data_IF_497425046488
#
_entry.id   IF_497425046488
#
_cell.length_a   1.000
_cell.length_b   1.000
_cell.length_c   1.000
_cell.angle_alpha   90.00
_cell.angle_beta   90.00
_cell.angle_gamma   90.00
#
_symmetry.space_group_name_H-M   'P 1'
#
loop_
_entity.id
_entity.type
_entity.pdbx_description
1 polymer ?
#
# COMPACT_ATOMS: atom_id res chain seq x y z
N UNK A 1 -1.47 -0.23 10.18
CA UNK A 1 -0.86 0.37 8.84
C UNK A 1 0.16 1.50 9.57
N UNK A 2 1.64 1.49 9.02
CA UNK A 2 2.52 2.46 10.21
C UNK A 2 3.16 2.83 8.29
N UNK A 3 3.72 4.26 9.01
CA UNK A 3 4.83 4.80 7.30
C UNK A 3 6.18 4.96 8.19
N UNK A 4 6.39 6.42 7.99
CA UNK A 4 7.99 6.83 8.76
C UNK A 4 7.28 8.19 9.51
N UNK A 5 8.16 9.07 10.08
CA UNK A 5 8.14 10.06 10.56
C UNK A 5 6.65 10.90 10.17
N UNK A 6 5.98 11.47 10.90
CA UNK A 6 6.10 11.51 12.89
C UNK A 6 5.93 10.43 13.75
N UNK A 7 5.88 11.00 14.80
CA UNK A 7 5.25 9.78 15.85
C UNK A 7 3.96 9.11 15.61
N UNK A 8 3.57 7.90 15.90
CA UNK A 8 2.46 7.30 15.68
C UNK A 8 1.32 8.17 16.21
N UNK A 9 1.53 8.86 17.53
CA UNK A 9 0.16 9.89 18.29
C UNK A 9 -0.13 10.96 16.90
N UNK A 10 0.96 11.09 16.39
CA UNK A 10 0.95 12.37 15.58
C UNK A 10 0.39 12.14 14.03
N UNK A 11 0.54 10.45 13.82
CA UNK A 11 -0.44 9.82 12.74
C UNK A 11 -1.62 9.77 13.16
N UNK A 12 -2.22 9.38 14.37
CA UNK A 12 -3.40 9.12 15.02
C UNK A 12 -4.16 10.60 15.40
N UNK A 13 -3.44 11.81 15.47
CA UNK A 13 -4.30 13.07 15.75
C UNK A 13 -4.65 13.64 14.15
N UNK A 14 -3.34 13.37 13.06
CA UNK A 14 -3.48 13.48 11.61
C UNK A 14 -5.37 13.48 11.06
N UNK A 15 -5.16 11.61 11.14
CA UNK A 15 -6.31 10.96 10.57
C UNK A 15 -7.57 11.59 10.89
N UNK A 16 -7.78 12.02 12.07
CA UNK A 16 -8.94 12.86 12.53
C UNK A 16 -9.39 13.84 12.15
N UNK A 17 -8.75 14.62 11.06
CA UNK A 17 -9.01 15.12 10.25
C UNK A 17 -9.40 15.15 8.99
N UNK A 18 -9.67 13.78 8.88
CA UNK A 18 -10.40 12.82 7.51
C UNK A 18 -11.60 11.69 7.60
N UNK A 19 -12.45 12.52 9.04
CA UNK A 19 -13.55 11.45 9.83
C UNK A 19 -14.70 11.82 8.12
N UNK A 20 -14.53 12.76 7.73
CA UNK A 20 -15.76 12.80 6.48
C UNK A 20 -15.26 11.54 5.70
N UNK A 21 -14.08 10.82 5.36
CA UNK A 21 -13.77 10.07 4.40
C UNK A 21 -14.54 8.59 4.67
N UNK A 22 -15.45 7.65 3.67
CA UNK A 22 -16.51 7.09 3.70
C UNK A 22 -16.33 5.78 2.91
N UNK A 23 -16.34 4.71 2.68
CA UNK A 23 -16.43 3.90 1.35
C UNK A 23 -17.79 4.23 0.21
N UNK A 24 -18.70 4.17 1.12
CA UNK A 24 -20.59 4.53 0.50
C UNK A 24 -20.58 6.04 -0.25
N UNK A 25 -20.91 5.96 -1.40
CA UNK A 25 -21.19 6.73 -1.97
C UNK A 25 -22.35 7.74 -1.09
N UNK A 26 -22.56 9.42 -1.70
CA UNK A 26 -24.34 9.84 -1.75
C UNK A 26 -24.53 9.63 -3.19
N UNK A 27 -25.79 9.77 -3.03
CA UNK A 27 -26.81 9.69 -4.45
C UNK A 27 -26.79 11.12 -5.33
N UNK A 28 -27.16 12.32 -3.85
CA UNK A 28 -27.63 13.48 -4.09
C UNK A 28 -26.71 14.35 -2.87
N UNK A 29 -27.10 15.47 -3.21
CA UNK A 29 -27.12 16.47 -1.82
C UNK A 29 -27.99 17.94 -1.98
N UNK A 30 -28.63 18.37 -1.15
CA UNK A 30 -28.90 19.81 -1.34
C UNK A 30 -28.23 20.76 -1.19
N UNK A 31 -27.82 21.76 -1.43
CA UNK A 31 -26.99 22.67 -2.19
C UNK A 31 -27.84 23.91 -1.87
N UNK A 32 -28.06 25.07 -1.12
CA UNK A 32 -29.06 25.60 -0.91
C UNK A 32 -30.14 25.25 -1.79
N UNK A 33 -30.58 26.40 -2.92
CA UNK A 33 -32.04 25.86 -4.44
C UNK A 33 -31.04 24.60 -4.94
N UNK A 34 -29.97 24.15 -5.09
CA UNK A 34 -29.39 23.34 -6.42
C UNK A 34 -29.56 21.71 -5.65
N UNK A 35 -30.20 20.92 -6.13
CA UNK A 35 -29.72 19.58 -5.61
C UNK A 35 -28.65 19.40 -6.76
N UNK A 36 -27.50 18.45 -6.22
CA UNK A 36 -26.62 18.06 -6.77
C UNK A 36 -26.65 16.80 -6.51
N UNK A 37 -26.27 16.19 -8.16
CA UNK A 37 -26.45 14.75 -8.01
C UNK A 37 -24.87 14.37 -7.92
N UNK A 38 -24.48 12.81 -7.93
CA UNK A 38 -23.42 12.73 -7.78
C UNK A 38 -22.81 12.36 -9.46
N UNK A 39 -21.70 12.65 -9.53
CA UNK A 39 -20.65 12.43 -10.60
C UNK A 39 -20.44 10.80 -10.96
N UNK A 40 -20.79 10.12 -9.84
CA UNK A 40 -20.34 8.61 -10.16
C UNK A 40 -19.74 8.03 -8.83
N UNK A 41 -19.04 7.19 -9.04
CA UNK A 41 -18.51 5.97 -7.52
C UNK A 41 -17.08 7.36 -7.13
N UNK A 42 -16.71 7.56 -5.98
CA UNK A 42 -15.88 7.72 -5.21
C UNK A 42 -15.75 9.00 -4.75
N UNK A 43 -16.92 9.98 -5.00
CA UNK A 43 -16.64 11.47 -4.44
C UNK A 43 -16.74 11.51 -2.66
N UNK A 44 -17.22 10.52 -2.35
CA UNK A 44 -16.95 9.88 -0.73
C UNK A 44 -15.20 10.13 -0.23
N UNK A 45 -14.26 9.91 -1.31
CA UNK A 45 -12.97 10.32 -0.96
C UNK A 45 -12.68 11.50 -1.02
N UNK A 46 -13.48 12.03 -1.69
CA UNK A 46 -12.56 13.60 -1.89
C UNK A 46 -12.38 14.43 -0.45
N UNK A 47 -11.34 14.92 -0.39
CA UNK A 47 -10.25 15.05 0.42
C UNK A 47 -8.93 14.28 0.74
N UNK A 48 -9.39 13.18 0.31
CA UNK A 48 -8.35 12.23 0.71
C UNK A 48 -6.68 12.61 -0.47
N UNK A 49 -5.88 12.49 1.11
CA UNK A 49 -4.17 13.27 0.48
C UNK A 49 -3.94 12.45 -0.48
N UNK A 50 -3.35 13.53 -1.74
CA UNK A 50 -2.54 12.52 -3.27
C UNK A 50 -1.19 12.39 -2.59
N UNK A 51 -0.27 13.53 -2.33
CA UNK A 51 0.75 13.29 -2.30
C UNK A 51 1.47 12.23 -1.37
N UNK A 52 2.83 12.21 -1.66
CA UNK A 52 3.36 10.94 -1.15
C UNK A 52 3.85 10.81 0.33
N UNK A 53 4.08 12.01 1.40
CA UNK A 53 4.45 12.59 2.30
C UNK A 53 4.06 11.44 3.20
N UNK A 54 4.54 10.79 4.27
CA UNK A 54 4.61 9.59 4.94
C UNK A 54 3.22 9.79 5.96
N UNK A 55 2.94 11.02 6.27
CA UNK A 55 1.62 11.23 7.01
C UNK A 55 0.47 11.27 5.80
N UNK A 56 0.58 11.50 4.78
CA UNK A 56 -0.63 11.58 3.48
C UNK A 56 -1.16 10.16 3.04
N UNK A 57 0.32 9.25 2.79
CA UNK A 57 0.66 7.97 2.42
C UNK A 57 -0.61 7.08 4.02
N UNK A 58 0.09 7.71 5.16
CA UNK A 58 -0.81 6.77 6.49
C UNK A 58 -2.13 7.07 6.17
N UNK A 59 -2.50 7.92 5.97
CA UNK A 59 -4.01 8.33 5.92
C UNK A 59 -4.41 7.53 5.09
N UNK A 60 -3.96 7.57 3.44
CA UNK A 60 -4.32 6.70 2.72
C UNK A 60 -4.73 5.59 2.70
N UNK A 61 -3.23 4.77 3.38
CA UNK A 61 -3.31 3.42 3.84
C UNK A 61 -4.37 3.20 4.88
N UNK A 62 -4.67 3.67 5.95
CA UNK A 62 -5.44 3.97 6.79
C UNK A 62 -7.15 3.90 6.25
N UNK A 63 -7.20 4.86 5.28
CA UNK A 63 -8.81 4.79 5.00
C UNK A 63 -8.88 3.35 3.85
N UNK A 64 -8.03 2.98 3.25
CA UNK A 64 -8.21 1.89 2.32
C UNK A 64 -8.25 0.80 3.11
N UNK A 65 -7.65 0.56 4.20
CA UNK A 65 -7.84 -0.71 4.94
C UNK A 65 -8.31 -1.31 5.73
N UNK A 66 -9.10 0.27 6.07
CA UNK A 66 -10.43 0.03 7.34
C UNK A 66 -12.00 0.34 6.20
N UNK A 67 -11.73 0.70 4.57
CA UNK A 67 -13.12 0.77 3.63
C UNK A 67 -13.34 -0.43 2.72
N UNK A 68 -12.11 -1.59 2.59
CA UNK A 68 -12.65 -2.73 1.74
C UNK A 68 -13.14 -4.12 2.54
N UNK A 69 -13.76 -4.39 1.44
CA UNK A 69 -14.50 -5.89 1.56
C UNK A 69 -13.49 -6.72 2.34
N UNK A 70 -14.30 -8.04 2.87
CA UNK A 70 -13.10 -8.97 3.62
C UNK A 70 -12.77 -9.91 2.68
N UNK A 71 -12.07 -10.24 2.56
CA UNK A 71 -11.85 -11.32 0.89
C UNK A 71 -12.18 -12.49 1.99
N UNK A 72 -12.42 -13.61 0.66
CA UNK A 72 -13.51 -14.36 0.72
C UNK A 72 -12.72 -15.77 1.26
N UNK A 73 -11.41 -15.72 0.82
CA UNK A 73 -10.16 -16.89 0.93
C UNK A 73 -8.87 -16.29 1.08
N UNK A 74 -7.32 -17.11 1.32
CA UNK A 74 -6.89 -16.63 1.66
C UNK A 74 -5.51 -15.94 0.54
N UNK A 75 -6.10 -16.53 -0.95
CA UNK A 75 -5.44 -16.29 -2.26
C UNK A 75 -6.47 -14.55 -2.24
N UNK A 76 -7.50 -14.59 -1.84
CA UNK A 76 -8.04 -13.20 -1.73
C UNK A 76 -7.06 -12.25 -0.53
N UNK A 77 -7.26 -12.57 -0.14
CA UNK A 77 -6.56 -11.78 0.61
C UNK A 77 -5.01 -11.57 0.38
N UNK A 78 -4.47 -12.38 0.09
CA UNK A 78 -2.88 -12.03 -0.33
C UNK A 78 -2.85 -10.88 -1.40
N UNK A 79 -3.71 -11.20 -2.36
CA UNK A 79 -4.04 -10.35 -3.36
C UNK A 79 -4.33 -8.88 -3.28
N UNK A 80 -5.42 -8.74 -2.58
CA UNK A 80 -5.82 -7.65 -1.71
C UNK A 80 -4.99 -6.69 -1.28
N UNK A 81 -3.96 -7.07 -0.33
CA UNK A 81 -3.06 -6.71 0.43
C UNK A 81 -2.00 -6.22 -0.62
N UNK A 82 -2.10 -6.84 -1.58
CA UNK A 82 -0.59 -6.35 -2.70
C UNK A 82 -1.50 -5.02 -3.18
N UNK A 83 -2.75 -5.21 -3.60
CA UNK A 83 -3.89 -3.81 -3.72
C UNK A 83 -4.00 -2.89 -3.10
N UNK A 84 -3.99 -3.23 -1.77
CA UNK A 84 -3.99 -1.74 -0.73
C UNK A 84 -2.43 -1.26 -0.86
N UNK A 85 -1.75 -2.04 -0.86
CA UNK A 85 -0.21 -1.53 -0.52
C UNK A 85 0.08 -0.76 -2.52
N UNK A 86 -0.41 -1.34 -3.21
CA UNK A 86 0.24 -0.50 -4.53
C UNK A 86 -0.46 0.56 -4.55
N UNK A 87 -1.77 1.33 -4.19
CA UNK A 87 -2.18 2.19 -3.82
C UNK A 87 -1.81 3.46 -3.13
N UNK A 88 -0.53 2.76 -2.46
CA UNK A 88 1.03 4.16 -1.62
C UNK A 88 1.60 4.04 -1.85
N UNK A 89 1.96 2.81 -2.95
CA UNK A 89 3.30 2.70 -3.80
C UNK A 89 4.15 4.27 -4.40
N UNK A 90 5.11 4.77 -4.07
CA UNK A 90 6.05 5.95 -5.10
C UNK A 90 6.43 5.27 -6.58
N UNK A 91 6.04 5.89 -7.63
CA UNK A 91 6.71 5.56 -8.48
C UNK A 91 8.11 6.56 -8.70
N UNK A 92 8.99 5.75 -9.79
CA UNK A 92 10.28 6.42 -9.95
C UNK A 92 10.20 7.70 -10.53
N UNK A 93 10.32 8.73 -9.71
CA UNK A 93 10.59 10.13 -11.15
C UNK A 93 9.25 11.09 -10.02
N UNK A 94 8.20 10.29 -9.60
CA UNK A 94 7.27 11.17 -8.46
C UNK A 94 7.60 12.00 -7.48
N UNK A 95 8.71 11.19 -6.82
CA UNK A 95 9.79 11.97 -5.55
C UNK A 95 11.45 11.79 -6.04
N UNK A 96 11.66 13.15 -5.84
CA UNK A 96 13.08 13.42 -6.19
C UNK A 96 13.82 14.48 -4.94
N UNK A 97 15.48 14.06 -5.21
CA UNK A 97 15.86 14.95 -4.88
C UNK A 97 17.32 15.00 -5.05
N UNK A 98 18.52 15.93 -4.45
CA UNK A 98 19.93 15.81 -5.08
C UNK A 98 20.53 15.09 -4.28
N UNK A 99 21.55 13.71 -4.08
CA UNK A 99 21.92 13.14 -3.43
C UNK A 99 23.17 14.06 -2.80
N UNK A 100 23.79 13.54 -2.02
CA UNK A 100 25.18 14.22 -1.16
C UNK A 100 26.15 14.49 -2.58
N UNK A 101 26.36 13.48 -3.66
CA UNK A 101 27.02 13.84 -4.05
C UNK A 101 26.69 14.06 -6.11
N UNK A 102 25.68 15.33 -5.89
CA UNK A 102 25.19 16.37 -6.42
C UNK A 102 24.50 15.53 -7.35
N UNK A 103 23.92 14.72 -7.64
CA UNK A 103 23.42 13.98 -8.55
C UNK A 103 21.97 13.43 -7.98
N UNK A 104 20.75 13.47 -9.44
CA UNK A 104 19.55 13.16 -8.41
C UNK A 104 19.27 12.04 -8.20
N UNK A 105 18.54 12.07 -7.58
CA UNK A 105 18.21 10.69 -6.35
C UNK A 105 16.55 10.45 -6.50
N UNK A 106 16.38 9.22 -6.46
CA UNK A 106 14.90 8.82 -6.65
C UNK A 106 14.02 8.22 -5.56
N UNK A 107 13.19 8.58 -4.82
CA UNK A 107 12.87 7.73 -4.45
C UNK A 107 10.83 7.30 -4.92
N UNK A 108 11.60 5.76 -4.44
CA UNK A 108 10.75 4.63 -5.36
C UNK A 108 10.36 3.75 -4.61
N UNK A 109 9.57 3.07 -4.43
CA UNK A 109 8.93 1.81 -3.91
C UNK A 109 10.21 0.83 -4.73
N UNK A 110 11.29 0.28 -3.99
CA UNK A 110 11.69 -1.30 -4.79
C UNK A 110 11.13 -1.83 -5.00
N UNK A 111 10.37 -2.69 -3.71
CA UNK A 111 9.97 -4.31 -3.81
C UNK A 111 8.50 -3.90 -2.34
N UNK A 112 7.94 -4.75 -2.64
CA UNK A 112 7.01 -5.62 -2.04
C UNK A 112 6.83 -6.46 -1.26
N UNK A 113 6.80 -7.09 -0.02
CA UNK A 113 6.43 -8.13 0.62
C UNK A 113 5.14 -8.37 1.00
N UNK A 114 4.83 -9.52 1.08
CA UNK A 114 3.25 -10.17 1.62
C UNK A 114 3.51 -11.06 2.74
N UNK A 115 3.68 -11.67 3.58
CA UNK A 115 3.29 -12.64 4.62
C UNK A 115 1.85 -13.36 4.90
N UNK A 116 1.93 -14.51 4.42
CA UNK A 116 0.70 -15.41 4.68
C UNK A 116 1.14 -16.68 6.03
N UNK A 117 1.15 -16.43 7.43
CA UNK A 117 1.53 -16.74 8.01
C UNK A 117 0.62 -18.68 8.04
N UNK A 118 -0.06 -18.57 7.83
CA UNK A 118 -1.22 -19.51 8.13
C UNK A 118 -0.44 -20.85 6.79
N UNK A 119 -0.44 -20.46 5.52
CA UNK A 119 0.27 -21.03 4.64
C UNK A 119 2.18 -20.92 4.93
N UNK A 120 2.44 -20.35 5.69
CA UNK A 120 4.18 -20.68 6.01
C UNK A 120 4.64 -19.64 4.49
N UNK A 121 3.94 -18.93 3.94
CA UNK A 121 4.66 -18.20 2.38
C UNK A 121 4.97 -16.69 2.57
N UNK A 122 5.61 -16.07 1.51
CA UNK A 122 6.38 -14.82 1.86
C UNK A 122 6.16 -14.82 0.32
N UNK A 123 5.32 -13.64 0.05
CA UNK A 123 5.17 -13.15 -1.36
C UNK A 123 6.10 -11.91 -1.88
N UNK A 124 6.85 -11.62 -2.73
CA UNK A 124 7.65 -11.09 -3.02
C UNK A 124 7.87 -10.50 -4.27
N UNK A 125 7.48 -9.00 -4.67
CA UNK A 125 7.68 -8.42 -6.15
C UNK A 125 8.76 -7.53 -5.89
N UNK A 126 9.69 -7.00 -7.18
CA UNK A 126 10.22 -5.62 -7.05
C UNK A 126 9.59 -4.61 -7.73
N UNK A 127 9.59 -3.46 -8.29
CA UNK A 127 9.88 -2.77 -9.01
C UNK A 127 10.05 -2.93 -10.76
N UNK A 128 11.02 -3.98 -10.90
CA UNK A 128 11.49 -4.16 -12.33
C UNK A 128 10.94 -5.60 -12.37
N UNK A 129 10.52 -6.23 -11.53
CA UNK A 129 9.35 -7.42 -11.90
C UNK A 129 8.48 -7.75 -10.65
N UNK A 130 6.93 -7.51 -11.60
CA UNK A 130 6.03 -7.35 -11.04
C UNK A 130 5.16 -8.95 -10.94
N UNK A 131 5.83 -9.58 -11.29
CA UNK A 131 5.21 -10.70 -10.76
C UNK A 131 5.33 -11.51 -9.16
N UNK A 132 4.36 -11.73 -9.04
CA UNK A 132 4.93 -12.26 -7.57
C UNK A 132 5.83 -13.46 -8.02
N UNK A 133 7.08 -13.68 -7.02
CA UNK A 133 7.65 -14.50 -6.21
C UNK A 133 6.92 -14.89 -4.96
N UNK A 134 7.15 -16.11 -5.12
CA UNK A 134 6.54 -17.12 -3.69
C UNK A 134 7.43 -17.89 -3.00
N UNK A 135 7.76 -17.71 -1.63
CA UNK A 135 8.68 -18.68 -0.74
C UNK A 135 8.01 -19.53 0.25
N UNK A 136 7.64 -20.48 0.43
CA UNK A 136 6.94 -21.66 1.32
C UNK A 136 8.12 -21.51 2.32
N UNK A 137 7.83 -21.31 3.63
CA UNK A 137 9.11 -21.46 4.84
C UNK A 137 9.35 -22.91 5.17
N UNK A 138 7.84 -23.90 5.27
CA UNK A 138 8.09 -25.42 5.35
C UNK A 138 9.06 -26.44 4.54
N UNK A 139 9.32 -25.31 3.59
CA UNK A 139 10.05 -26.38 2.14
C UNK A 139 11.27 -25.75 2.30
N UNK A 140 11.51 -24.81 2.93
CA UNK A 140 13.25 -24.75 3.05
C UNK A 140 13.75 -25.35 4.01
N UNK A 141 14.90 -25.94 3.79
CA UNK A 141 15.92 -26.68 4.23
C UNK A 141 16.95 -25.09 5.12
N UNK A 142 16.55 -25.59 6.42
CA UNK A 142 17.16 -24.81 7.35
C UNK A 142 19.32 -25.28 7.92
N UNK A 143 19.30 -24.62 7.19
CA UNK A 143 21.26 -24.67 7.79
C UNK A 143 21.52 -24.18 8.79
N UNK A 144 21.71 -24.73 10.55
CA UNK A 144 22.34 -24.04 11.16
C UNK A 144 23.82 -23.35 10.52
N UNK A 145 23.09 -21.59 11.25
CA UNK A 145 24.39 -20.76 11.51
C UNK A 145 24.73 -20.34 9.95
N UNK A 146 23.89 -20.56 8.81
CA UNK A 146 23.86 -20.02 7.69
C UNK A 146 22.95 -18.97 7.06
N UNK A 147 22.73 -18.04 6.18
CA UNK A 147 22.27 -17.16 5.90
C UNK A 147 21.72 -18.29 4.70
N UNK A 148 20.04 -17.99 4.20
CA UNK A 148 19.97 -18.87 3.01
C UNK A 148 19.14 -17.35 2.46
N UNK A 149 19.94 -17.05 0.84
CA UNK A 149 19.70 -16.23 -0.26
C UNK A 149 18.76 -16.39 -0.93
N UNK A 150 17.95 -15.96 -1.12
CA UNK A 150 17.13 -16.38 -2.39
C UNK A 150 16.71 -15.87 -3.60
N UNK A 151 17.63 -15.75 -4.16
CA UNK A 151 17.69 -14.50 -5.51
C UNK A 151 16.75 -14.27 -6.16
N UNK A 152 16.98 -13.01 -6.32
CA UNK A 152 15.60 -11.85 -7.27
C UNK A 152 15.73 -12.68 -8.37
N UNK A 153 16.75 -13.46 -9.14
CA UNK A 153 16.07 -14.11 -10.42
C UNK A 153 15.27 -13.65 -11.67
N UNK A 154 15.23 -12.91 -12.67
CA UNK A 154 14.06 -13.32 -14.10
C UNK A 154 13.64 -14.55 -13.71
N UNK A 155 12.40 -14.64 -13.89
CA UNK A 155 11.17 -15.86 -13.62
C UNK A 155 12.08 -17.28 -13.54
N UNK A 156 11.80 -17.66 -12.12
CA UNK A 156 11.65 -19.22 -11.99
C UNK A 156 10.37 -19.70 -10.67
N UNK A 157 9.41 -20.19 -11.48
CA UNK A 157 8.73 -21.19 -10.77
C UNK A 157 9.28 -22.25 -10.18
N UNK A 158 9.72 -22.23 -8.78
CA UNK A 158 10.42 -23.54 -7.98
C UNK A 158 9.48 -23.69 -6.83
#
# INVERSE_FOLDING_TARGET
VFTKAPSFELHLTHLRQFLNLRPDNWDSAQIGDSKALSLGEGTVLLGLPGDFTPPSRFVRAAVFANSVLKPDDADAAVALGMTLIAGVTISKGISRGVGGDGKPEYDYNQGTTGYDFARKAVYGRTDENKNYKVVQFDKLTMNEGKNLIIPRGQDSRT
#
